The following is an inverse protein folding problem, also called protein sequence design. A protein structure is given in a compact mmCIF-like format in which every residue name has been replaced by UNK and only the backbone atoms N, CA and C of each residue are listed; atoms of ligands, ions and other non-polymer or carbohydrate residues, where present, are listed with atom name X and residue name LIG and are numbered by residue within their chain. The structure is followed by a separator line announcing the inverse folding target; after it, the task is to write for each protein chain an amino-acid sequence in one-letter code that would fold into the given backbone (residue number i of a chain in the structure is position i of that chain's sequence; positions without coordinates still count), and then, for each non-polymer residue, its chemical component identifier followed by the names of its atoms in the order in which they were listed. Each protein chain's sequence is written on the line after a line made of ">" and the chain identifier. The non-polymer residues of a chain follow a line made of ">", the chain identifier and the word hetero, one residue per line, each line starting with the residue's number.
data_IF_086670095714
#
_entry.id   IF_086670095714
#
_cell.length_a   1.000
_cell.length_b   1.000
_cell.length_c   1.000
_cell.angle_alpha   90.00
_cell.angle_beta   90.00
_cell.angle_gamma   90.00
#
_symmetry.space_group_name_H-M   'P 1'
#
loop_
_entity.id
_entity.type
_entity.pdbx_description
1 polymer ?
#
# COMPACT_ATOMS: atom_id res chain seq x y z
N UNK A 1 -4.40 -19.23 2.86
CA UNK A 1 -4.82 -18.40 4.02
C UNK A 1 -4.92 -16.93 3.32
N UNK A 2 -5.77 -16.45 2.55
CA UNK A 2 -5.84 -15.57 2.05
C UNK A 2 -6.45 -14.09 2.86
N UNK A 3 -5.72 -12.94 3.22
CA UNK A 3 -6.34 -11.63 3.67
C UNK A 3 -6.68 -10.46 2.75
N UNK A 4 -7.56 -9.95 2.20
CA UNK A 4 -7.54 -8.73 1.96
C UNK A 4 -7.52 -7.38 2.80
N UNK A 5 -6.48 -6.74 2.49
CA UNK A 5 -5.94 -5.72 4.05
C UNK A 5 -5.39 -4.27 3.05
N UNK A 6 -6.40 -3.65 3.67
CA UNK A 6 -5.79 -2.17 3.66
C UNK A 6 -5.36 -1.22 4.67
N UNK A 7 -4.31 -0.62 3.95
CA UNK A 7 -3.26 -0.52 5.27
C UNK A 7 -2.43 1.47 5.15
N UNK A 8 -2.54 1.54 5.86
CA UNK A 8 -1.59 2.82 6.04
C UNK A 8 -0.18 3.16 5.48
N UNK A 9 0.06 4.06 4.64
CA UNK A 9 1.69 3.90 3.96
C UNK A 9 2.04 4.60 4.12
N UNK A 10 2.93 4.94 5.33
CA UNK A 10 3.61 6.19 6.18
C UNK A 10 5.09 6.35 5.21
N UNK A 11 5.95 7.53 5.52
CA UNK A 11 7.50 7.13 4.91
C UNK A 11 8.21 5.61 5.57
N UNK A 12 7.86 5.44 6.89
CA UNK A 12 8.94 4.60 7.67
C UNK A 12 8.35 3.51 8.14
N UNK A 13 7.06 3.37 8.37
CA UNK A 13 6.06 1.93 8.35
C UNK A 13 5.06 2.35 7.78
N UNK A 14 4.32 0.49 7.77
CA UNK A 14 3.13 0.43 7.10
C UNK A 14 2.39 -0.47 8.57
N UNK A 15 0.84 0.27 8.20
CA UNK A 15 0.18 -0.39 9.02
C UNK A 15 -1.33 -0.90 8.68
N UNK A 16 -1.35 -2.00 8.88
CA UNK A 16 -2.99 -2.53 8.69
C UNK A 16 -3.99 -1.95 9.45
N UNK A 17 -4.79 -1.32 8.64
CA UNK A 17 -6.05 -0.78 9.18
C UNK A 17 -7.29 -1.51 9.63
N UNK A 18 -7.68 -2.23 7.82
CA UNK A 18 -8.72 -3.00 7.84
C UNK A 18 -8.76 -4.39 7.26
N UNK A 19 -9.39 -5.34 7.53
CA UNK A 19 -9.35 -6.60 6.45
C UNK A 19 -10.36 -7.72 6.48
N UNK A 20 -10.26 -8.48 6.01
CA UNK A 20 -10.90 -9.15 5.78
C UNK A 20 -10.39 -10.18 5.40
N UNK A 21 -10.82 -11.86 5.95
CA UNK A 21 -10.36 -12.70 5.91
C UNK A 21 -11.01 -13.23 4.61
N UNK A 22 -10.38 -13.88 3.05
CA UNK A 22 -10.95 -14.68 2.49
C UNK A 22 -10.76 -16.65 2.58
N UNK A 23 -11.55 -16.51 2.61
CA UNK A 23 -12.31 -18.21 2.96
C UNK A 23 -12.30 -18.88 1.46
N UNK A 24 -10.96 -19.67 1.30
CA UNK A 24 -11.12 -20.71 0.23
C UNK A 24 -9.84 -20.25 -0.56
N UNK A 25 -9.91 -20.83 -2.10
CA UNK A 25 -8.68 -21.14 -2.80
C UNK A 25 -8.44 -19.74 -3.39
N UNK A 26 -8.25 -18.45 -3.57
CA UNK A 26 -8.83 -17.74 -4.62
C UNK A 26 -8.25 -15.99 -3.89
N UNK A 27 -8.12 -15.38 -5.03
CA UNK A 27 -8.01 -13.39 -4.84
C UNK A 27 -9.27 -13.03 -4.32
N UNK A 28 -9.60 -11.80 -3.94
CA UNK A 28 -10.48 -11.13 -3.22
C UNK A 28 -11.55 -10.91 -4.67
N UNK A 29 -12.74 -10.90 -4.38
CA UNK A 29 -13.55 -10.60 -5.96
C UNK A 29 -13.78 -8.90 -5.66
N UNK A 30 -14.80 -8.50 -6.95
CA UNK A 30 -14.87 -6.99 -6.43
C UNK A 30 -15.67 -6.32 -5.41
N UNK A 31 -16.92 -7.46 -4.95
CA UNK A 31 -17.59 -7.07 -4.25
C UNK A 31 -17.27 -6.87 -2.85
N UNK A 32 -16.65 -7.92 -2.55
CA UNK A 32 -15.42 -7.46 -1.18
C UNK A 32 -14.88 -6.71 -1.21
N UNK A 33 -14.20 -6.57 -1.98
CA UNK A 33 -12.96 -5.17 -2.18
C UNK A 33 -13.87 -4.03 -1.83
N UNK A 34 -14.86 -3.99 -2.32
CA UNK A 34 -15.79 -2.31 -2.46
C UNK A 34 -16.52 -2.53 -1.14
N UNK A 35 -16.71 -3.81 -0.43
CA UNK A 35 -17.22 -4.12 1.13
C UNK A 35 -15.90 -3.73 2.15
N UNK A 36 -14.67 -4.24 1.57
CA UNK A 36 -13.86 -3.27 2.76
C UNK A 36 -13.67 -2.07 2.36
N UNK A 37 -13.49 -1.23 1.16
CA UNK A 37 -13.61 0.18 1.24
C UNK A 37 -15.01 0.67 1.97
N UNK A 38 -15.98 0.53 1.70
CA UNK A 38 -16.91 1.41 2.34
C UNK A 38 -17.02 0.92 3.97
N UNK A 39 -16.78 -0.35 3.90
CA UNK A 39 -16.36 -0.25 5.75
C UNK A 39 -15.15 0.60 6.00
N UNK A 40 -14.38 0.61 5.48
CA UNK A 40 -12.74 1.80 5.70
C UNK A 40 -13.24 3.49 5.48
N UNK A 41 -14.74 3.41 4.51
CA UNK A 41 -15.66 5.02 4.80
C UNK A 41 -16.15 5.15 5.66
N UNK A 42 -16.73 3.99 6.34
CA UNK A 42 -17.58 4.56 7.55
C UNK A 42 -17.15 4.97 8.47
N UNK A 43 -15.60 4.50 8.88
CA UNK A 43 -14.78 4.31 9.97
C UNK A 43 -13.75 5.78 10.17
N UNK A 44 -13.37 6.12 8.82
CA UNK A 44 -12.10 7.28 8.92
C UNK A 44 -12.73 8.34 7.57
N UNK A 45 -13.71 7.93 7.18
CA UNK A 45 -14.50 8.94 5.91
C UNK A 45 -13.11 9.47 4.35
N UNK A 46 -13.92 9.19 3.66
CA UNK A 46 -13.18 9.47 2.38
C UNK A 46 -11.74 10.38 2.64
N UNK A 47 -11.92 11.55 3.28
CA UNK A 47 -10.92 12.93 3.46
C UNK A 47 -9.55 12.49 4.35
N UNK A 48 -9.42 10.95 4.36
CA UNK A 48 -8.28 10.73 5.28
C UNK A 48 -7.42 9.83 4.09
N UNK A 49 -8.18 9.76 2.68
CA UNK A 49 -7.49 9.24 1.50
C UNK A 49 -6.45 10.12 0.85
N UNK A 50 -5.13 10.57 0.78
CA UNK A 50 -4.50 10.53 -0.09
C UNK A 50 -4.35 10.22 -1.78
N UNK A 51 -4.24 8.73 -1.16
CA UNK A 51 -4.18 8.30 -2.60
C UNK A 51 -4.30 6.81 -2.33
N UNK A 52 -4.72 5.85 -2.38
CA UNK A 52 -5.15 4.01 -2.56
C UNK A 52 -4.05 3.86 -3.77
N UNK A 53 -3.02 2.75 -3.69
CA UNK A 53 -2.49 2.22 -4.45
C UNK A 53 -2.61 0.72 -4.24
N UNK A 54 -2.66 0.27 -5.44
CA UNK A 54 -3.19 -1.53 -5.66
C UNK A 54 -2.08 -2.16 -6.72
N UNK A 55 -2.48 -3.44 -6.82
CA UNK A 55 -1.78 -3.99 -7.76
C UNK A 55 -2.69 -4.34 -9.25
N UNK A 56 -2.22 -5.51 -10.26
CA UNK A 56 -3.37 -5.53 -10.98
C UNK A 56 -4.11 -6.56 -10.86
N UNK A 57 -3.51 -7.20 -9.79
CA UNK A 57 -5.22 -7.89 -9.40
C UNK A 57 -6.32 -7.39 -8.83
N UNK A 58 -6.10 -5.96 -8.48
CA UNK A 58 -7.15 -5.02 -7.99
C UNK A 58 -7.59 -4.42 -9.81
N UNK A 59 -7.33 -4.57 -10.43
CA UNK A 59 -8.33 -3.60 -11.85
C UNK A 59 -9.41 -4.29 -12.01
N UNK A 60 -10.36 -3.98 -12.17
CA UNK A 60 -12.06 -4.07 -12.31
C UNK A 60 -13.13 -3.09 -12.61
N UNK A 61 -13.85 -3.25 -13.69
CA UNK A 61 -14.35 -2.12 -13.78
C UNK A 61 -15.40 -1.69 -13.09
N UNK A 62 -16.47 -2.52 -12.29
CA UNK A 62 -17.05 -2.13 -11.47
C UNK A 62 -16.58 -1.67 -9.98
N UNK A 63 -14.99 -1.80 -9.63
CA UNK A 63 -14.52 -1.03 -8.66
C UNK A 63 -13.95 0.39 -8.82
N UNK A 64 -12.79 0.34 -10.32
CA UNK A 64 -13.18 1.69 -10.51
C UNK A 64 -14.21 2.68 -10.95
N UNK A 65 -15.35 2.18 -11.20
CA UNK A 65 -16.69 2.93 -11.01
C UNK A 65 -17.07 3.34 -9.57
N UNK A 66 -16.69 2.48 -8.79
CA UNK A 66 -17.07 2.35 -7.42
C UNK A 66 -15.88 3.31 -6.71
N UNK A 67 -14.94 3.20 -6.86
CA UNK A 67 -13.61 4.59 -6.38
C UNK A 67 -14.04 5.69 -7.04
N UNK A 68 -14.31 5.97 -8.44
CA UNK A 68 -14.37 7.44 -8.98
C UNK A 68 -15.72 7.67 -8.42
N UNK A 69 -17.32 7.11 -8.11
CA UNK A 69 -18.38 7.61 -7.56
C UNK A 69 -17.74 8.10 -6.14
N UNK A 70 -17.01 7.58 -5.37
CA UNK A 70 -16.49 8.10 -3.64
C UNK A 70 -15.27 8.88 -3.86
N UNK A 71 -15.33 9.29 -5.17
CA UNK A 71 -13.95 10.31 -5.50
C UNK A 71 -13.08 9.86 -5.36
N UNK A 72 -12.47 8.43 -4.88
CA UNK A 72 -11.52 7.94 -4.13
C UNK A 72 -10.19 8.34 -5.91
N UNK A 73 -8.99 9.16 -4.40
CA UNK A 73 -8.08 9.20 -5.75
C UNK A 73 -7.43 7.88 -5.42
N UNK A 74 -6.72 7.43 -6.98
CA UNK A 74 -6.37 6.06 -7.01
C UNK A 74 -5.14 5.61 -7.85
N UNK A 75 -4.42 4.97 -8.10
CA UNK A 75 -3.02 4.60 -8.43
C UNK A 75 -3.22 3.08 -9.01
N UNK A 76 -3.27 2.34 -9.69
CA UNK A 76 -3.56 1.01 -10.08
C UNK A 76 -3.01 0.38 -10.84
N UNK A 77 -2.41 -0.67 -10.81
CA UNK A 77 -0.72 -1.02 -11.46
C UNK A 77 -1.89 -1.95 -12.64
N UNK A 78 -1.75 -1.81 -14.07
CA UNK A 78 -2.09 -2.64 -14.97
C UNK A 78 -1.49 -3.78 -15.68
N UNK A 79 -1.87 -4.86 -16.20
CA UNK A 79 -1.25 -5.81 -16.45
C UNK A 79 -0.83 -5.30 -18.16
N UNK A 80 0.69 -5.57 -18.31
CA UNK A 80 0.68 -4.91 -19.81
C UNK A 80 -0.06 -5.54 -21.42
N UNK A 81 -0.04 -6.45 -21.12
CA UNK A 81 -1.22 -7.39 -21.86
C UNK A 81 -2.71 -6.71 -22.31
N UNK A 82 -3.15 -5.63 -21.46
CA UNK A 82 -4.29 -5.20 -21.53
C UNK A 82 -4.11 -4.33 -22.35
N UNK A 83 -5.28 -3.84 -23.24
CA UNK A 83 -6.22 -2.95 -24.02
C UNK A 83 -6.90 -2.30 -23.36
N UNK A 84 -6.96 -0.76 -24.14
CA UNK A 84 -7.65 0.29 -23.08
C UNK A 84 -8.06 1.22 -24.49
N UNK A 85 -9.34 1.19 -24.80
CA UNK A 85 -9.88 2.63 -25.48
C UNK A 85 -9.34 3.80 -25.03
N UNK A 86 -9.12 4.39 -25.91
CA UNK A 86 -8.62 5.75 -26.42
C UNK A 86 -10.07 6.98 -26.13
N UNK A 87 -9.60 8.06 -25.90
CA UNK A 87 -11.07 8.57 -26.12
C UNK A 87 -10.93 9.23 -27.57
N UNK A 88 -9.79 8.78 -28.68
CA UNK A 88 -9.68 8.69 -30.08
C UNK A 88 -10.26 7.64 -30.75
N UNK A 89 -10.80 6.75 -30.01
CA UNK A 89 -11.99 5.58 -30.28
C UNK A 89 -10.81 4.42 -30.90
N UNK A 90 -9.38 4.33 -30.62
CA UNK A 90 -8.62 3.57 -30.70
C UNK A 90 -8.60 2.57 -29.76
N UNK A 91 -8.24 1.12 -29.78
CA UNK A 91 -8.11 0.19 -28.74
C UNK A 91 -6.40 0.35 -28.97
N UNK A 92 -6.18 0.75 -27.80
CA UNK A 92 -3.98 0.73 -27.52
C UNK A 92 -4.35 -0.09 -26.62
N UNK A 93 -3.40 -1.16 -27.13
CA UNK A 93 -2.32 -1.64 -26.64
C UNK A 93 -1.30 -1.64 -25.36
N UNK A 94 -0.84 -2.15 -24.62
CA UNK A 94 -0.27 -1.11 -23.79
C UNK A 94 1.23 -1.76 -24.02
N UNK A 95 1.41 -2.98 -23.88
CA UNK A 95 2.68 -3.41 -24.56
C UNK A 95 3.06 -2.67 -26.08
N UNK A 96 2.46 -2.44 -26.57
CA UNK A 96 2.88 -2.06 -28.45
C UNK A 96 2.90 -0.63 -27.96
N UNK A 97 2.52 0.06 -27.05
CA UNK A 97 3.15 1.93 -26.50
C UNK A 97 3.93 1.81 -25.30
N UNK A 98 4.81 1.59 -25.14
CA UNK A 98 6.01 1.87 -24.26
C UNK A 98 6.28 3.04 -23.90
N UNK A 99 6.16 3.87 -22.95
CA UNK A 99 7.09 5.08 -22.57
C UNK A 99 8.28 5.24 -23.00
N UNK A 100 8.70 6.16 -23.23
CA UNK A 100 10.29 6.53 -23.19
C UNK A 100 11.10 6.31 -22.43
N UNK A 101 12.21 5.61 -21.99
CA UNK A 101 13.13 5.52 -21.10
C UNK A 101 13.24 6.84 -19.95
N UNK A 102 12.70 6.68 -19.16
CA UNK A 102 13.10 7.89 -18.18
C UNK A 102 11.78 8.62 -17.85
N UNK A 103 11.11 8.72 -19.25
CA UNK A 103 9.74 9.79 -19.36
C UNK A 103 8.76 8.91 -19.50
N UNK A 104 7.45 9.00 -18.34
CA UNK A 104 6.19 8.69 -18.18
C UNK A 104 5.54 9.51 -19.64
N UNK A 105 4.79 8.19 -19.96
CA UNK A 105 3.38 8.30 -20.93
C UNK A 105 2.18 8.52 -20.83
N UNK A 106 1.42 9.48 -20.74
CA UNK A 106 0.26 9.99 -20.50
C UNK A 106 -1.08 9.81 -21.13
N UNK A 107 -1.93 8.92 -21.35
CA UNK A 107 -2.80 8.26 -22.24
C UNK A 107 -4.22 8.39 -21.30
N UNK A 108 -5.39 9.32 -22.00
CA UNK A 108 -6.54 9.02 -21.71
C UNK A 108 -7.62 8.47 -22.22
N UNK A 109 -8.40 7.92 -21.36
CA UNK A 109 -9.28 6.80 -22.23
C UNK A 109 -9.80 6.08 -21.18
N UNK A 110 -10.89 4.99 -21.15
CA UNK A 110 -11.72 4.47 -20.25
C UNK A 110 -11.71 2.86 -20.54
N UNK A 111 -12.08 2.32 -19.65
CA UNK A 111 -12.37 0.41 -20.02
C UNK A 111 -13.50 0.10 -20.99
N UNK A 112 -12.77 -0.63 -21.90
CA UNK A 112 -14.27 -1.04 -22.95
C UNK A 112 -15.28 -1.29 -22.10
N UNK A 113 -15.32 -1.93 -21.32
CA UNK A 113 -17.10 -2.29 -20.60
C UNK A 113 -17.54 -1.03 -19.52
N UNK A 114 -16.77 0.02 -20.06
CA UNK A 114 -17.19 0.97 -18.76
C UNK A 114 -18.34 1.72 -19.75
N UNK A 115 -19.24 2.21 -18.82
CA UNK A 115 -20.33 3.08 -19.44
C UNK A 115 -20.09 4.21 -20.13
N UNK A 116 -21.03 4.74 -21.26
CA UNK A 116 -20.88 5.83 -21.53
C UNK A 116 -20.55 7.45 -20.83
N UNK A 117 -20.95 7.16 -19.61
CA UNK A 117 -20.77 8.19 -18.77
C UNK A 117 -20.07 8.31 -17.74
N UNK A 118 -19.37 6.88 -17.81
CA UNK A 118 -18.04 7.13 -17.09
C UNK A 118 -16.54 7.74 -17.04
N UNK A 119 -16.28 8.66 -16.00
CA UNK A 119 -15.17 9.45 -16.31
C UNK A 119 -14.19 9.22 -16.64
N UNK A 120 -13.37 9.73 -17.66
CA UNK A 120 -12.16 9.49 -17.96
C UNK A 120 -10.85 9.21 -17.34
N UNK A 121 -9.97 8.14 -17.59
CA UNK A 121 -9.27 7.88 -16.62
C UNK A 121 -7.66 8.50 -16.84
N UNK A 122 -6.55 8.43 -16.44
CA UNK A 122 -5.22 8.73 -17.13
C UNK A 122 -4.91 7.91 -17.20
N UNK A 123 -4.22 6.98 -18.04
CA UNK A 123 -3.07 5.63 -18.03
C UNK A 123 -1.90 6.29 -18.58
N UNK A 124 -1.06 5.75 -17.60
CA UNK A 124 0.40 6.37 -17.36
C UNK A 124 0.99 4.91 -17.85
N UNK A 125 2.03 5.29 -18.54
CA UNK A 125 3.13 4.00 -19.06
C UNK A 125 4.38 4.61 -19.01
N UNK A 126 5.59 3.95 -18.01
CA UNK A 126 7.04 4.28 -18.07
C UNK A 126 7.45 2.97 -17.95
N UNK A 127 8.58 2.88 -19.48
CA UNK A 127 9.61 1.87 -19.45
C UNK A 127 10.75 2.76 -18.08
N UNK A 128 11.10 1.06 -17.45
CA UNK A 128 11.88 0.87 -16.30
C UNK A 128 13.46 0.78 -16.68
N UNK A 129 14.40 0.89 -15.65
CA UNK A 129 15.94 0.99 -16.28
C UNK A 129 16.32 -0.71 -16.57
N UNK A 130 15.23 -1.68 -15.79
CA UNK A 130 14.98 -2.98 -16.27
C UNK A 130 14.54 -3.44 -17.91
N UNK A 131 13.92 -2.52 -18.18
CA UNK A 131 13.37 -2.77 -19.62
C UNK A 131 11.99 -2.65 -19.25
N UNK A 132 11.35 -3.28 -18.74
CA UNK A 132 10.02 -4.03 -17.85
C UNK A 132 9.11 -2.32 -18.00
N UNK A 133 7.63 -2.62 -18.37
CA UNK A 133 6.58 -1.21 -18.35
C UNK A 133 6.12 -1.39 -17.49
N UNK A 134 5.96 -0.34 -16.77
CA UNK A 134 5.13 0.24 -15.97
C UNK A 134 3.97 0.88 -15.99
N UNK A 135 2.80 -0.02 -16.43
CA UNK A 135 1.41 0.63 -16.93
C UNK A 135 0.53 1.05 -15.41
N UNK A 136 0.03 2.14 -15.24
CA UNK A 136 -0.60 2.07 -14.30
C UNK A 136 -2.05 3.30 -14.41
N UNK A 137 -3.10 3.17 -13.75
CA UNK A 137 -4.48 3.62 -13.87
C UNK A 137 -5.12 4.43 -13.11
N UNK A 138 -5.00 5.92 -13.25
CA UNK A 138 -5.38 6.90 -12.51
C UNK A 138 -6.60 7.80 -12.94
N UNK A 139 -7.56 8.11 -11.74
CA UNK A 139 -8.34 9.07 -11.79
C UNK A 139 -7.94 10.54 -11.22
N UNK A 140 -6.70 10.56 -11.62
CA UNK A 140 -6.36 12.23 -10.86
C UNK A 140 -4.85 12.01 -12.54
N UNK A 141 -4.75 13.21 -12.61
CA UNK A 141 -3.87 13.81 -13.39
C UNK A 141 -2.48 13.63 -12.74
N UNK A 142 -1.91 12.34 -11.95
CA UNK A 142 -0.59 12.28 -11.03
C UNK A 142 0.38 11.92 -11.93
N UNK A 143 1.37 12.78 -12.19
CA UNK A 143 3.22 12.53 -12.76
C UNK A 143 3.55 11.44 -11.99
N UNK A 144 2.93 11.47 -10.39
CA UNK A 144 4.04 10.78 -9.48
C UNK A 144 3.56 9.43 -8.89
N UNK A 145 1.98 9.10 -9.97
CA UNK A 145 1.13 7.56 -9.56
C UNK A 145 2.07 6.61 -10.11
N UNK A 146 3.66 6.77 -10.99
CA UNK A 146 4.42 5.59 -10.78
C UNK A 146 5.52 5.58 -9.96
N UNK A 147 5.52 6.59 -9.24
CA UNK A 147 6.67 6.58 -8.26
C UNK A 147 6.04 5.91 -6.98
N UNK A 148 4.53 6.56 -6.50
CA UNK A 148 4.16 6.42 -6.06
C UNK A 148 3.95 4.87 -5.84
N UNK A 149 3.15 4.05 -6.81
CA UNK A 149 3.27 2.33 -7.06
C UNK A 149 4.51 1.99 -6.45
N UNK A 150 5.72 2.41 -6.91
CA UNK A 150 7.00 2.29 -6.58
C UNK A 150 7.07 1.98 -5.15
N UNK A 151 6.44 2.41 -4.21
CA UNK A 151 6.55 2.17 -2.81
C UNK A 151 5.12 0.97 -2.23
N UNK A 152 5.11 0.22 -3.56
CA UNK A 152 4.23 -1.54 -3.30
C UNK A 152 4.87 -2.50 -2.44
N UNK A 153 6.29 -2.63 -2.41
CA UNK A 153 7.03 -3.52 -2.23
C UNK A 153 6.83 -3.33 -0.36
N UNK A 154 5.94 -2.00 -0.03
CA UNK A 154 5.77 -2.14 1.36
C UNK A 154 4.87 -2.93 2.13
N UNK A 155 3.89 -3.35 1.34
CA UNK A 155 2.74 -4.48 1.60
C UNK A 155 3.10 -5.90 1.86
N UNK A 156 4.22 -6.05 0.54
CA UNK A 156 4.98 -7.09 0.77
C UNK A 156 6.11 -6.91 2.48
N UNK A 157 6.80 -6.09 2.45
CA UNK A 157 7.35 -6.21 3.59
C UNK A 157 6.40 -6.08 4.48
N UNK A 158 5.72 -5.51 4.75
CA UNK A 158 4.43 -5.54 5.76
C UNK A 158 4.05 -7.36 6.13
N UNK A 159 3.55 -8.05 5.47
CA UNK A 159 3.18 -9.65 4.94
C UNK A 159 4.46 -10.36 5.40
N UNK A 160 5.87 -9.65 5.30
CA UNK A 160 7.35 -10.46 5.41
C UNK A 160 7.31 -10.06 6.76
N UNK A 161 7.45 -9.26 7.29
CA UNK A 161 7.54 -8.94 8.51
C UNK A 161 6.56 -9.60 9.38
N UNK A 162 5.28 -9.73 9.12
CA UNK A 162 4.42 -10.44 9.50
C UNK A 162 4.51 -12.15 9.70
N UNK A 163 4.98 -12.48 8.32
CA UNK A 163 5.35 -14.02 8.09
C UNK A 163 6.41 -14.65 8.30
N UNK A 164 7.08 -14.59 7.67
CA UNK A 164 9.02 -15.02 7.97
C UNK A 164 9.92 -14.52 8.95
N UNK A 165 9.96 -13.02 8.90
CA UNK A 165 10.77 -12.56 9.06
C UNK A 165 10.23 -12.16 10.60
N UNK A 166 9.62 -12.24 11.26
CA UNK A 166 8.83 -11.47 12.56
C UNK A 166 8.13 -12.06 13.44
N UNK A 167 6.84 -12.96 13.19
CA UNK A 167 5.51 -13.04 14.00
C UNK A 167 5.25 -14.72 13.83
N UNK A 168 6.11 -14.93 12.88
CA UNK A 168 5.88 -16.30 12.04
C UNK A 168 4.21 -16.64 12.30
N UNK A 169 3.80 -16.02 11.41
CA UNK A 169 2.16 -16.53 11.86
C UNK A 169 1.59 -17.28 10.59
N UNK A 170 2.73 -18.23 9.80
CA UNK A 170 2.94 -19.41 9.44
C UNK A 170 2.57 -20.80 9.79
N UNK A 171 3.21 -20.62 11.03
CA UNK A 171 3.59 -21.51 12.52
C UNK A 171 2.37 -21.86 13.18
N UNK A 172 1.88 -20.54 13.31
CA UNK A 172 0.21 -20.34 13.93
C UNK A 172 -0.84 -21.89 12.54
N UNK A 173 -0.92 -22.72 13.21
CA UNK A 173 -2.11 -23.44 12.67
C UNK A 173 -3.73 -23.30 12.57
N UNK A 174 -4.28 -21.97 13.05
CA UNK A 174 -5.55 -21.87 13.24
C UNK A 174 -6.16 -21.56 11.86
N UNK A 175 -6.97 -22.79 12.04
CA UNK A 175 -8.10 -22.77 10.34
C UNK A 175 -9.05 -22.09 10.81
N UNK A 176 -9.65 -21.03 11.61
CA UNK A 176 -10.69 -20.58 12.48
C UNK A 176 -10.25 -18.79 11.45
N UNK A 177 -11.29 -18.93 10.90
CA UNK A 177 -10.76 -17.01 10.22
C UNK A 177 -11.61 -16.06 11.11
N UNK A 178 -11.91 -16.20 12.24
CA UNK A 178 -11.80 -15.62 13.49
C UNK A 178 -10.81 -15.43 14.52
N UNK A 179 -10.52 -16.18 14.46
CA UNK A 179 -9.01 -16.24 15.46
C UNK A 179 -7.80 -15.64 14.59
N UNK A 180 -7.81 -15.69 12.90
CA UNK A 180 -6.78 -15.14 12.15
C UNK A 180 -7.04 -13.70 11.86
N UNK A 181 -8.43 -13.73 12.23
CA UNK A 181 -8.82 -12.33 12.03
C UNK A 181 -7.99 -11.51 13.50
N UNK A 182 -8.28 -11.92 14.66
CA UNK A 182 -7.74 -11.33 15.87
C UNK A 182 -6.22 -10.98 15.74
N UNK A 183 -5.76 -12.54 15.44
CA UNK A 183 -4.40 -12.46 14.79
C UNK A 183 -3.81 -11.35 14.50
N UNK A 184 -4.18 -10.79 13.32
CA UNK A 184 -3.94 -9.70 12.40
C UNK A 184 -3.73 -8.68 13.25
N UNK A 185 -5.11 -8.27 14.14
CA UNK A 185 -5.16 -7.54 14.92
C UNK A 185 -4.08 -7.09 16.04
N UNK A 186 -3.77 -8.40 16.39
CA UNK A 186 -2.76 -8.27 17.23
C UNK A 186 -1.12 -8.13 16.39
N UNK A 187 -0.58 -8.45 15.56
CA UNK A 187 0.09 -8.20 14.40
C UNK A 187 0.24 -6.79 14.13
N UNK A 188 -1.17 -6.30 13.96
CA UNK A 188 -1.39 -4.71 13.63
C UNK A 188 -0.37 -4.08 14.30
N UNK A 189 -1.02 -4.42 16.16
CA UNK A 189 -0.62 -3.42 17.07
C UNK A 189 0.63 -3.62 17.28
N UNK A 190 1.33 -4.54 17.27
CA UNK A 190 2.86 -5.41 17.14
C UNK A 190 3.49 -4.22 16.33
N UNK A 191 3.06 -4.12 15.20
CA UNK A 191 3.82 -3.34 14.28
C UNK A 191 3.73 -1.32 14.35
N UNK A 192 2.30 -1.25 15.03
CA UNK A 192 2.36 0.09 15.51
C UNK A 192 3.43 0.38 16.40
N UNK A 193 3.11 -0.49 17.72
CA UNK A 193 4.12 -0.21 18.82
C UNK A 193 5.92 -0.39 18.24
N UNK A 194 5.75 -1.28 17.48
CA UNK A 194 7.63 -1.29 17.03
C UNK A 194 7.76 -0.22 16.44
N UNK A 195 6.98 0.23 15.29
CA UNK A 195 7.04 1.52 14.54
C UNK A 195 7.23 2.98 15.38
N UNK A 196 6.75 3.31 16.80
CA UNK A 196 6.95 4.40 17.75
C UNK A 196 7.89 3.57 18.53
N UNK A 197 8.21 2.49 18.43
CA UNK A 197 9.24 2.07 19.71
C UNK A 197 11.14 2.61 18.97
N UNK A 198 10.91 2.35 17.73
CA UNK A 198 11.27 2.55 16.65
C UNK A 198 11.90 4.28 16.11
N UNK A 199 10.56 5.07 16.44
CA UNK A 199 10.56 6.65 16.54
C UNK A 199 11.23 6.95 17.84
N UNK A 200 11.32 6.36 18.71
CA UNK A 200 12.03 7.04 20.41
C UNK A 200 13.31 6.64 20.09
N UNK A 201 13.66 5.80 19.36
CA UNK A 201 15.30 5.43 19.45
C UNK A 201 16.09 6.04 18.34
N UNK A 202 15.02 6.08 17.15
CA UNK A 202 15.89 6.72 16.28
C UNK A 202 15.44 8.26 15.43
N UNK A 203 14.77 8.78 16.22
CA UNK A 203 13.83 9.77 16.02
C UNK A 203 13.47 10.06 14.59
N UNK A 204 14.43 11.24 13.81
CA UNK A 204 13.94 11.09 12.50
C UNK A 204 15.40 10.55 11.44
N UNK A 205 16.19 10.49 12.07
CA UNK A 205 17.34 9.60 11.73
C UNK A 205 16.96 8.70 10.85
N UNK A 206 17.41 8.13 9.35
CA UNK A 206 17.63 7.32 8.04
C UNK A 206 18.40 6.02 8.70
N UNK A 207 17.58 4.97 9.43
CA UNK A 207 18.54 3.55 9.32
C UNK A 207 19.43 3.58 8.62
N UNK A 208 21.07 3.27 8.84
CA UNK A 208 22.34 3.23 8.32
C UNK A 208 21.69 1.46 7.57
N UNK A 209 22.34 2.24 5.61
CA UNK A 209 22.39 1.33 4.99
C UNK A 209 23.60 0.36 4.58
N UNK A 210 23.92 -1.01 4.35
CA UNK A 210 25.27 -1.92 3.92
C UNK A 210 25.61 -1.70 2.95
N UNK A 211 26.50 -1.91 2.34
CA UNK A 211 27.44 -1.86 1.43
C UNK A 211 26.49 -1.98 -0.09
N UNK A 212 25.71 -3.38 0.21
CA UNK A 212 24.90 -4.14 -0.39
C UNK A 212 23.33 -2.89 -0.90
N UNK A 213 23.40 -1.84 -0.49
CA UNK A 213 22.11 -1.04 -0.82
C UNK A 213 21.16 -1.34 0.04
N UNK A 214 20.91 -2.47 0.79
CA UNK A 214 19.82 -2.44 1.66
C UNK A 214 19.99 -1.86 3.27
N UNK A 215 19.19 -1.77 3.79
CA UNK A 215 18.98 -1.01 5.24
C UNK A 215 19.92 -2.42 6.44
N UNK A 216 20.67 -1.97 7.41
CA UNK A 216 21.13 -2.74 8.49
C UNK A 216 19.93 -3.13 9.22
N UNK A 217 19.33 -2.83 9.49
CA UNK A 217 18.01 -3.64 10.08
C UNK A 217 16.59 -2.54 9.58
N UNK A 218 15.27 -2.90 9.48
CA UNK A 218 14.41 -2.49 8.88
C UNK A 218 13.92 -1.17 10.23
N UNK A 219 13.10 -0.34 9.71
CA UNK A 219 12.31 0.06 10.77
C UNK A 219 11.90 -0.54 11.69
N UNK A 220 10.93 -1.36 11.60
CA UNK A 220 10.50 -2.43 12.38
C UNK A 220 11.11 -3.11 12.79
N UNK A 221 12.04 -3.84 12.68
CA UNK A 221 12.59 -4.40 13.73
C UNK A 221 13.76 -4.23 14.21
N UNK A 222 14.35 -2.78 14.81
CA UNK A 222 14.64 -1.76 15.27
C UNK A 222 13.82 -1.26 16.53
N UNK A 223 12.66 -1.60 15.75
CA UNK A 223 11.40 -1.06 17.36
C UNK A 223 11.05 -2.48 17.89
N UNK A 224 11.26 -3.66 16.90
CA UNK A 224 10.76 -4.79 17.55
C UNK A 224 12.23 -5.13 18.36
N UNK A 225 13.16 -5.33 18.89
CA UNK A 225 14.35 -5.76 18.91
C UNK A 225 14.47 -4.34 20.22
N UNK A 226 13.74 -3.43 20.24
CA UNK A 226 13.96 -2.63 21.20
C UNK A 226 12.76 -2.72 22.66
N UNK A 227 11.86 -3.22 22.02
CA UNK A 227 10.91 -3.51 22.07
C UNK A 227 10.79 -5.45 23.19
N UNK A 228 11.82 -5.92 22.48
CA UNK A 228 11.76 -7.42 23.19
C UNK A 228 12.57 -7.07 24.17
N UNK A 229 13.89 -6.54 24.12
CA UNK A 229 14.72 -6.07 25.26
C UNK A 229 14.31 -5.20 25.98
N UNK A 230 13.21 -4.43 26.08
CA UNK A 230 12.56 -3.74 27.12
C UNK A 230 11.74 -4.88 28.24
N UNK A 231 11.33 -6.00 27.43
CA UNK A 231 10.33 -7.05 27.64
C UNK A 231 11.25 -7.70 29.07
N UNK A 232 12.11 -7.86 28.35
CA UNK A 232 12.95 -8.36 29.22
C UNK A 232 13.82 -8.05 30.56
N UNK A 233 13.35 -6.57 30.73
CA UNK A 233 13.71 -5.62 31.32
C UNK A 233 12.65 -4.91 32.12
N UNK A 234 11.19 -5.63 31.98
CA UNK A 234 10.53 -5.10 32.76
C UNK A 234 9.56 -3.64 32.11
N UNK A 235 10.21 -2.83 31.29
CA UNK A 235 10.11 -1.42 30.94
C UNK A 235 9.38 -1.37 29.48
N UNK A 236 8.68 -2.53 28.90
CA UNK A 236 8.32 -1.93 27.27
C UNK A 236 7.20 -1.31 27.06
N UNK A 237 6.39 -0.82 28.37
CA UNK A 237 4.98 -0.31 28.21
C UNK A 237 5.57 1.05 27.97
N UNK A 238 6.23 1.56 28.09
CA UNK A 238 6.95 3.47 27.83
C UNK A 238 6.56 4.17 26.64
N UNK A 239 6.95 3.19 25.37
CA UNK A 239 6.64 3.98 24.24
C UNK A 239 5.18 3.54 23.87
N UNK A 240 4.49 2.40 24.77
CA UNK A 240 2.79 2.57 24.17
C UNK A 240 2.55 3.89 25.32
N UNK A 241 2.36 4.10 25.87
CA UNK A 241 1.82 5.15 27.07
C UNK A 241 1.84 6.53 25.62
N UNK A 242 2.86 6.60 24.58
CA UNK A 242 3.29 7.67 23.96
C UNK A 242 2.72 7.86 22.41
N UNK A 243 1.80 6.72 22.18
CA UNK A 243 1.06 6.87 21.03
C UNK A 243 -0.42 7.71 21.21
N UNK A 244 0.16 8.19 19.73
CA UNK A 244 -1.59 9.12 19.59
C UNK A 244 -0.63 10.97 19.72
N UNK A 245 0.77 11.15 20.38
CA UNK A 245 1.65 12.31 20.63
C UNK A 245 1.94 12.46 19.97
N UNK A 246 2.45 13.66 18.69
CA UNK A 246 3.14 14.03 17.42
C UNK A 246 4.77 13.59 17.44
N UNK A 247 5.62 13.62 16.93
CA UNK A 247 7.08 13.38 17.03
C UNK A 247 7.40 14.98 17.37
N UNK A 248 7.81 15.04 18.13
CA UNK A 248 8.55 16.14 18.49
C UNK A 248 9.67 16.37 17.01
N UNK A 249 8.85 18.05 16.21
CA UNK A 249 9.02 18.64 15.48
C UNK A 249 10.23 19.10 15.86
N UNK A 250 11.95 19.22 14.91
CA UNK A 250 12.50 19.97 14.93
C UNK A 250 11.90 21.33 14.63
N UNK A 251 12.57 22.51 14.99
CA UNK A 251 12.46 23.82 14.79
C UNK A 251 12.60 24.54 13.14
N UNK A 252 11.47 24.77 12.61
CA UNK A 252 11.67 24.87 11.01
C UNK A 252 12.46 25.40 10.67
N UNK A 253 13.81 24.85 10.13
CA UNK A 253 14.53 25.57 8.76
C UNK A 253 14.37 24.89 7.36
N UNK A 254 13.62 25.78 6.20
CA UNK A 254 14.21 25.51 4.88
C UNK A 254 13.17 24.76 4.42
N UNK A 255 12.00 25.44 3.61
CA UNK A 255 11.15 25.12 2.43
C UNK A 255 12.07 24.03 1.93
N UNK A 256 10.93 22.76 1.55
CA UNK A 256 11.23 23.01 -0.32
C UNK A 256 10.06 21.76 -0.58
N UNK A 257 9.00 22.18 -1.65
CA UNK A 257 7.59 21.82 -2.54
C UNK A 257 8.07 20.16 -2.39
#
# INVERSE_FOLDING_TARGET
>A
MNFLVLAAVTRWFRVPLIWTVIEGRGCSDTEQRIALMQRYLRLFGRSTIKLLLADRAFVGVKWIEFLCKNDIPFAIRLREDMRVPTEAGHELGLAAHPGRRGRSRFIRGRFANAGAEAPPLTFVLKRLRSGDLLAVVSNRPAPAAPNACRKRWAIECLFGDARTRGLNLEDTRPTNPRKLALLMALVALVIVWAGRAAADKLGNATPKRRAHGFLAQSWFRTGFNLIRNRLAAGDAVLPWRKLGKPLAQPARTGRVV
#
